data_IF_737446406337
#
_entry.id   IF_737446406337
#
_cell.length_a   1.000
_cell.length_b   1.000
_cell.length_c   1.000
_cell.angle_alpha   90.00
_cell.angle_beta   90.00
_cell.angle_gamma   90.00
#
_symmetry.space_group_name_H-M   'P 1'
#
loop_
_entity.id
_entity.type
_entity.pdbx_description
1 polymer ?
#
# COMPACT_ATOMS: atom_id res chain seq x y z
N UNK A 1 -47.22 13.67 18.39
CA UNK A 1 -46.33 12.62 18.31
C UNK A 1 -46.41 13.73 16.33
N UNK A 2 -45.48 14.74 16.12
CA UNK A 2 -45.41 15.62 14.66
C UNK A 2 -44.46 14.91 14.66
N UNK A 3 -44.50 14.10 13.47
CA UNK A 3 -43.75 13.70 12.48
C UNK A 3 -42.96 14.89 11.39
N UNK A 4 -41.90 15.33 12.28
CA UNK A 4 -40.91 16.48 11.20
C UNK A 4 -40.98 15.50 9.85
N UNK A 5 -41.58 15.80 9.01
CA UNK A 5 -41.08 15.55 7.29
C UNK A 5 -39.80 16.81 6.88
N UNK A 6 -38.43 15.74 6.96
CA UNK A 6 -37.36 16.38 6.28
C UNK A 6 -37.58 16.39 5.17
N UNK A 7 -37.59 17.59 4.93
CA UNK A 7 -37.90 18.14 3.45
C UNK A 7 -36.82 17.78 2.34
N UNK A 8 -37.28 17.04 0.95
CA UNK A 8 -36.46 16.37 0.33
C UNK A 8 -34.99 17.25 -0.69
N UNK A 9 -33.96 16.77 0.06
CA UNK A 9 -32.38 17.41 -0.35
C UNK A 9 -32.66 17.55 -1.88
N UNK A 10 -32.59 18.97 -1.84
CA UNK A 10 -32.53 19.15 -3.57
C UNK A 10 -31.36 18.37 -4.30
N UNK A 11 -31.31 18.64 -5.61
CA UNK A 11 -29.98 17.42 -5.90
C UNK A 11 -28.64 18.63 -6.36
N UNK A 12 -27.80 18.10 -6.42
CA UNK A 12 -26.44 19.13 -6.65
C UNK A 12 -26.58 19.79 -7.67
N UNK A 13 -27.37 19.13 -8.74
CA UNK A 13 -27.68 20.08 -10.49
C UNK A 13 -28.98 21.16 -10.61
N UNK A 14 -29.22 21.18 -9.47
CA UNK A 14 -30.08 22.54 -9.14
C UNK A 14 -30.04 23.71 -8.18
N UNK A 15 -28.64 23.18 -7.81
CA UNK A 15 -28.00 24.52 -6.22
C UNK A 15 -27.42 24.93 -6.97
N UNK A 16 -27.44 26.85 -6.59
CA UNK A 16 -26.70 28.02 -7.19
C UNK A 16 -25.29 27.71 -6.63
N UNK A 17 -24.04 27.85 -7.08
CA UNK A 17 -23.02 27.88 -6.64
C UNK A 17 -22.71 28.10 -5.50
N UNK A 18 -22.86 29.14 -4.89
CA UNK A 18 -23.04 29.75 -3.35
C UNK A 18 -23.61 28.89 -2.18
N UNK A 19 -24.01 27.78 -2.39
CA UNK A 19 -25.22 26.91 -1.59
C UNK A 19 -23.83 25.93 -1.79
N UNK A 20 -23.55 25.34 -2.53
CA UNK A 20 -23.08 24.25 -3.08
C UNK A 20 -22.67 23.44 -1.65
N UNK A 21 -21.93 23.89 -0.71
CA UNK A 21 -20.86 23.53 0.46
C UNK A 21 -22.71 22.89 1.53
N UNK A 22 -23.39 23.79 1.74
CA UNK A 22 -24.53 23.68 2.39
C UNK A 22 -25.87 22.31 1.89
N UNK A 23 -25.53 22.25 1.06
CA UNK A 23 -25.87 20.64 0.23
C UNK A 23 -25.08 19.69 0.50
N UNK A 24 -24.05 19.82 0.02
CA UNK A 24 -23.00 18.83 0.05
C UNK A 24 -22.87 18.36 1.75
N UNK A 25 -23.01 19.38 2.60
CA UNK A 25 -23.23 18.92 3.93
C UNK A 25 -24.48 17.94 4.25
N UNK A 26 -25.73 18.48 3.52
CA UNK A 26 -27.11 18.02 3.41
C UNK A 26 -27.00 16.43 3.08
N UNK A 27 -26.26 16.51 1.70
CA UNK A 27 -26.21 14.93 0.87
C UNK A 27 -24.89 14.22 1.71
N UNK A 28 -24.27 14.77 2.76
CA UNK A 28 -22.78 14.07 2.93
C UNK A 28 -23.51 12.61 4.48
N UNK A 29 -24.49 12.34 4.17
CA UNK A 29 -25.20 10.95 4.12
C UNK A 29 -25.06 9.49 4.16
N UNK A 30 -25.33 10.49 2.39
CA UNK A 30 -26.14 9.83 1.00
C UNK A 30 -25.81 10.20 -0.68
N UNK A 31 -24.48 10.47 -0.37
CA UNK A 31 -23.55 10.63 -1.12
C UNK A 31 -23.82 9.39 -2.47
N UNK A 32 -24.32 9.64 -3.46
CA UNK A 32 -24.29 8.28 -4.53
C UNK A 32 -22.80 8.74 -5.52
N UNK A 33 -22.68 8.01 -6.12
CA UNK A 33 -20.96 8.04 -7.42
C UNK A 33 -21.74 8.63 -8.42
N UNK A 34 -23.04 9.77 -8.90
CA UNK A 34 -23.28 10.10 -9.92
C UNK A 34 -23.68 11.46 -9.00
N UNK A 35 -23.08 12.07 -7.67
CA UNK A 35 -23.36 12.93 -6.93
C UNK A 35 -21.66 13.02 -6.95
N UNK A 36 -21.01 12.17 -6.75
CA UNK A 36 -19.32 12.39 -6.71
C UNK A 36 -18.95 12.67 -8.38
N UNK A 37 -19.42 12.40 -9.32
CA UNK A 37 -19.21 12.68 -10.62
C UNK A 37 -19.82 13.82 -11.22
N UNK A 38 -20.91 14.14 -10.60
CA UNK A 38 -21.43 15.82 -10.78
C UNK A 38 -20.32 16.77 -9.90
N UNK A 39 -20.19 16.68 -8.84
CA UNK A 39 -19.04 17.32 -8.28
C UNK A 39 -17.67 17.20 -8.79
N UNK A 40 -17.45 16.36 -9.73
CA UNK A 40 -16.08 16.43 -10.47
C UNK A 40 -16.12 17.29 -11.20
N UNK A 41 -17.57 17.34 -12.07
CA UNK A 41 -17.46 18.36 -13.29
C UNK A 41 -17.71 19.99 -12.97
N UNK A 42 -18.12 20.19 -11.38
CA UNK A 42 -18.21 21.26 -11.08
C UNK A 42 -16.88 22.33 -10.22
N UNK A 43 -16.15 20.67 -9.61
CA UNK A 43 -14.89 20.79 -9.29
C UNK A 43 -14.23 22.07 -10.12
N UNK A 44 -13.92 20.98 -11.19
CA UNK A 44 -13.16 21.59 -12.41
C UNK A 44 -13.18 22.82 -13.00
N UNK A 45 -14.88 23.30 -12.64
CA UNK A 45 -15.09 24.64 -13.20
C UNK A 45 -14.75 25.60 -11.56
N UNK A 46 -14.78 25.26 -10.61
CA UNK A 46 -14.30 26.25 -9.31
C UNK A 46 -13.41 25.21 -8.56
N UNK A 47 -12.21 25.07 -8.26
CA UNK A 47 -11.14 24.61 -7.72
C UNK A 47 -11.33 25.21 -6.57
N UNK A 48 -10.91 25.85 -5.91
CA UNK A 48 -11.42 26.82 -4.56
C UNK A 48 -12.85 26.26 -3.80
N UNK A 49 -13.79 25.82 -4.25
CA UNK A 49 -15.51 25.13 -4.15
C UNK A 49 -14.52 23.78 -3.10
N UNK A 50 -13.96 23.09 -4.18
CA UNK A 50 -13.92 21.87 -3.66
C UNK A 50 -13.15 22.08 -2.36
N UNK A 51 -12.03 22.38 -2.50
CA UNK A 51 -10.84 22.86 -1.08
C UNK A 51 -11.97 23.13 0.40
N UNK A 52 -12.88 23.82 0.14
CA UNK A 52 -13.60 24.67 0.87
C UNK A 52 -14.61 23.68 1.41
N UNK A 53 -15.10 22.53 0.66
CA UNK A 53 -16.43 21.48 0.69
C UNK A 53 -15.58 20.80 1.62
N UNK A 54 -14.30 20.22 1.17
CA UNK A 54 -13.67 19.00 1.87
C UNK A 54 -13.05 19.70 2.99
N UNK A 55 -12.36 20.76 3.28
CA UNK A 55 -12.47 21.37 4.62
C UNK A 55 -13.79 21.36 5.57
N UNK A 56 -15.13 21.61 5.08
CA UNK A 56 -15.87 21.06 5.93
C UNK A 56 -16.89 19.87 6.11
N UNK A 57 -16.22 19.12 5.14
CA UNK A 57 -16.32 17.70 5.98
C UNK A 57 -16.03 16.91 6.40
N UNK A 58 -14.23 17.91 6.63
CA UNK A 58 -13.19 16.90 7.43
C UNK A 58 -13.43 17.48 8.52
N UNK A 59 -14.32 18.47 8.86
CA UNK A 59 -14.53 19.21 10.08
C UNK A 59 -15.75 18.58 10.72
N UNK A 60 -16.64 18.29 9.92
CA UNK A 60 -18.19 18.01 10.58
C UNK A 60 -17.90 16.40 10.79
N UNK A 61 -17.00 15.83 10.13
CA UNK A 61 -16.92 13.91 10.38
C UNK A 61 -15.61 14.15 11.08
N UNK A 62 -15.08 14.85 11.77
CA UNK A 62 -13.60 14.34 12.36
C UNK A 62 -14.20 13.46 13.72
N UNK A 63 -13.65 12.30 13.86
CA UNK A 63 -13.86 11.32 14.72
C UNK A 63 -12.79 12.50 16.11
N UNK A 64 -12.88 12.11 16.94
CA UNK A 64 -11.74 12.00 18.55
C UNK A 64 -10.39 12.02 17.75
N UNK A 65 -9.61 12.89 18.12
CA UNK A 65 -8.23 12.71 17.05
C UNK A 65 -7.44 11.72 17.81
N UNK A 66 -7.25 10.81 17.32
CA UNK A 66 -6.01 9.48 17.60
C UNK A 66 -5.46 9.77 16.55
N UNK A 67 -3.70 10.32 17.21
CA UNK A 67 -2.93 10.79 16.51
C UNK A 67 -2.31 9.16 15.14
N UNK A 68 -2.67 8.42 15.68
CA UNK A 68 -2.37 7.23 15.59
C UNK A 68 -3.14 5.77 14.77
N UNK A 69 -4.01 6.31 14.05
CA UNK A 69 -5.11 5.40 13.54
C UNK A 69 -5.67 5.88 12.60
N UNK A 70 -4.67 5.41 11.33
CA UNK A 70 -5.65 5.44 9.97
C UNK A 70 -6.84 3.85 10.02
N UNK A 71 -6.62 3.60 10.79
CA UNK A 71 -8.22 2.12 11.28
C UNK A 71 -9.20 2.67 11.76
N UNK A 72 -9.66 4.14 12.23
CA UNK A 72 -10.81 4.95 12.86
C UNK A 72 -11.58 4.49 11.58
N UNK A 73 -12.72 4.55 12.12
CA UNK A 73 -13.75 4.56 11.01
C UNK A 73 -14.47 5.67 11.07
N UNK A 74 -14.25 6.38 9.61
CA UNK A 74 -14.79 7.95 9.72
C UNK A 74 -16.14 7.52 9.10
N UNK A 75 -16.99 8.44 9.92
CA UNK A 75 -18.64 8.83 9.12
C UNK A 75 -17.91 9.09 7.46
N UNK A 76 -18.81 8.01 6.59
CA UNK A 76 -18.18 8.41 4.82
C UNK A 76 -17.15 8.08 4.58
N UNK A 77 -16.53 7.29 5.71
CA UNK A 77 -15.06 7.54 4.89
C UNK A 77 -14.98 6.56 3.68
N UNK A 78 -15.67 5.77 3.21
CA UNK A 78 -15.66 5.04 1.82
C UNK A 78 -15.71 5.86 0.61
N UNK A 79 -16.54 7.53 0.87
CA UNK A 79 -17.05 8.12 -0.31
C UNK A 79 -16.02 9.08 0.13
N UNK A 80 -15.24 9.58 0.91
CA UNK A 80 -14.26 10.59 1.25
C UNK A 80 -12.84 10.20 0.59
N UNK A 81 -12.66 9.03 0.64
CA UNK A 81 -11.92 8.21 0.13
C UNK A 81 -12.04 8.32 -1.42
N UNK A 82 -13.06 7.84 -1.96
CA UNK A 82 -13.22 8.28 -3.38
C UNK A 82 -12.93 9.83 -4.00
N UNK A 83 -13.76 10.21 -3.29
CA UNK A 83 -13.00 11.74 -3.78
C UNK A 83 -11.70 12.30 -3.31
N UNK A 84 -11.32 12.19 -2.27
CA UNK A 84 -9.86 12.69 -1.61
C UNK A 84 -8.59 11.98 -2.64
N UNK A 85 -8.78 10.52 -2.68
CA UNK A 85 -7.90 9.53 -3.98
C UNK A 85 -8.40 9.97 -5.28
N UNK A 86 -9.09 10.41 -5.73
CA UNK A 86 -9.44 10.85 -7.17
C UNK A 86 -8.64 11.66 -7.74
N UNK A 87 -7.36 11.45 -8.80
CA UNK A 87 -6.30 11.73 -9.49
C UNK A 87 -6.67 13.00 -9.68
N UNK A 88 -7.43 13.87 -10.44
CA UNK A 88 -7.70 15.15 -11.11
C UNK A 88 -8.04 15.94 -9.91
N UNK A 89 -8.35 15.97 -8.52
CA UNK A 89 -8.27 16.80 -6.89
C UNK A 89 -7.28 16.06 -5.97
N UNK A 90 -6.48 15.67 -6.60
CA UNK A 90 -4.77 15.50 -5.53
C UNK A 90 -4.05 16.42 -5.68
N UNK A 91 -3.92 17.33 -4.51
CA UNK A 91 -3.32 18.96 -4.64
C UNK A 91 -2.22 18.68 -2.94
N UNK A 92 -1.15 19.25 -3.43
CA UNK A 92 -0.71 19.84 -1.60
C UNK A 92 -1.50 20.54 -0.98
N UNK A 93 -2.41 21.44 -1.29
CA UNK A 93 -3.51 21.63 -0.06
C UNK A 93 -4.68 20.71 -0.07
N UNK A 94 -4.81 19.72 -0.97
CA UNK A 94 -5.82 18.57 0.07
C UNK A 94 -5.30 17.69 0.76
N UNK A 95 -4.01 17.66 0.12
CA UNK A 95 -2.80 16.44 1.35
C UNK A 95 -2.79 17.26 3.01
N UNK A 96 -2.53 18.49 2.74
CA UNK A 96 -2.32 19.55 4.01
C UNK A 96 -3.57 19.39 4.87
N UNK A 97 -4.85 20.07 4.13
CA UNK A 97 -6.06 19.08 4.69
C UNK A 97 -6.40 18.33 5.38
N UNK A 98 -6.21 17.11 4.54
CA UNK A 98 -6.16 15.72 5.39
C UNK A 98 -5.14 15.50 6.68
N UNK A 99 -3.77 16.03 6.44
CA UNK A 99 -3.14 16.25 7.62
C UNK A 99 -3.53 16.95 8.97
N UNK A 100 -3.75 17.81 8.83
CA UNK A 100 -4.47 18.88 9.47
C UNK A 100 -6.24 18.37 10.38
N UNK A 101 -6.74 17.77 9.48
CA UNK A 101 -8.12 17.04 10.22
C UNK A 101 -6.94 15.56 10.47
N UNK A 102 -5.98 14.86 10.37
CA UNK A 102 -6.25 13.66 10.91
C UNK A 102 -6.79 12.23 9.99
N UNK A 103 -7.36 12.64 8.64
CA UNK A 103 -7.72 11.62 7.91
C UNK A 103 -6.53 11.39 7.08
N UNK A 104 -6.12 10.28 7.21
CA UNK A 104 -5.15 9.52 7.02
C UNK A 104 -5.21 8.96 5.44
N UNK A 105 -5.95 8.32 5.85
CA UNK A 105 -6.43 7.48 4.16
C UNK A 105 -6.07 8.96 2.85
N UNK A 106 -6.64 9.66 3.22
CA UNK A 106 -6.62 10.88 1.68
C UNK A 106 -5.22 11.11 2.12
N UNK A 107 -4.57 11.44 2.98
CA UNK A 107 -3.02 12.29 3.16
C UNK A 107 -2.23 10.90 2.41
N UNK A 108 -2.15 9.51 3.05
CA UNK A 108 -1.45 8.87 2.09
C UNK A 108 -1.55 8.27 0.84
N UNK A 109 -2.81 8.68 0.15
CA UNK A 109 -3.54 8.49 -1.14
C UNK A 109 -2.69 10.31 -1.99
N UNK A 110 -2.58 10.97 -1.18
CA UNK A 110 -1.99 12.19 -1.74
C UNK A 110 -0.29 12.19 -1.84
N UNK A 111 0.18 11.60 -0.78
CA UNK A 111 1.73 11.00 -0.78
C UNK A 111 2.43 10.82 -1.66
N UNK A 112 1.55 9.37 -1.80
CA UNK A 112 1.49 8.72 -3.05
C UNK A 112 1.60 8.81 -4.21
N UNK A 113 0.59 9.75 -4.41
CA UNK A 113 0.96 10.74 -5.85
C UNK A 113 1.20 11.23 -6.39
N UNK A 114 1.26 12.14 -5.75
CA UNK A 114 2.14 13.73 -5.14
C UNK A 114 3.59 13.13 -5.55
N UNK A 115 3.96 11.89 -5.48
CA UNK A 115 5.10 11.54 -5.26
C UNK A 115 6.36 12.11 -4.14
N UNK A 116 5.77 12.40 -2.89
CA UNK A 116 6.45 12.16 -1.66
C UNK A 116 6.54 10.66 -0.82
N UNK A 117 7.80 10.08 -1.44
CA UNK A 117 7.73 8.92 -1.07
C UNK A 117 8.67 8.83 0.33
N UNK A 118 9.35 9.47 0.74
CA UNK A 118 9.98 9.48 2.17
C UNK A 118 8.77 9.98 3.03
N UNK A 119 8.22 10.94 3.04
CA UNK A 119 7.69 11.48 3.84
C UNK A 119 6.29 9.99 3.94
N UNK A 120 5.97 9.74 2.91
CA UNK A 120 5.08 8.37 3.07
C UNK A 120 5.51 7.33 3.93
N UNK A 121 7.19 6.91 3.62
CA UNK A 121 7.66 5.87 4.10
C UNK A 121 7.22 6.60 5.90
N UNK A 122 7.97 7.64 6.28
CA UNK A 122 7.80 7.87 7.81
C UNK A 122 6.22 7.85 8.57
N UNK A 123 5.03 8.36 7.53
CA UNK A 123 4.04 8.28 7.96
C UNK A 123 3.52 7.11 8.27
N UNK A 124 3.91 5.90 7.31
CA UNK A 124 3.74 4.10 7.69
C UNK A 124 4.33 4.33 8.61
N UNK A 125 5.31 4.57 9.00
CA UNK A 125 5.67 3.37 10.20
C UNK A 125 5.26 4.78 11.72
N UNK A 126 5.06 5.65 11.02
CA UNK A 126 4.65 6.59 12.52
C UNK A 126 2.86 5.90 12.69
N UNK A 127 2.08 5.36 11.76
CA UNK A 127 0.84 4.50 12.10
C UNK A 127 0.71 3.40 12.45
N UNK A 128 2.10 3.04 12.65
CA UNK A 128 2.11 1.53 13.67
C UNK A 128 1.46 0.34 12.56
N UNK A 129 1.32 0.78 11.54
CA UNK A 129 0.80 -0.72 10.62
C UNK A 129 1.50 -1.43 9.72
N UNK A 130 2.00 -2.34 10.03
CA UNK A 130 3.12 -3.72 9.34
C UNK A 130 2.34 -3.97 7.71
N UNK A 131 0.62 -4.08 7.74
CA UNK A 131 0.53 -3.61 6.35
C UNK A 131 0.47 -2.68 5.47
N UNK A 132 0.83 -1.59 6.23
CA UNK A 132 1.10 -0.42 5.03
C UNK A 132 2.44 -1.04 4.87
N UNK A 133 3.13 -1.97 5.17
CA UNK A 133 4.76 -2.45 4.55
C UNK A 133 4.63 -2.78 3.04
N UNK A 134 3.70 -2.77 2.54
CA UNK A 134 3.19 -3.98 1.20
C UNK A 134 3.00 -3.24 0.28
N UNK A 135 3.03 -3.80 -1.10
CA UNK A 135 2.61 -3.28 -2.31
C UNK A 135 1.34 -3.77 -2.48
N UNK A 136 0.64 -4.65 -2.12
CA UNK A 136 -0.60 -5.41 -1.98
C UNK A 136 -1.22 -4.16 -1.20
N UNK A 137 -1.16 -3.04 -0.24
CA UNK A 137 -2.18 -2.23 -0.24
C UNK A 137 -1.82 -1.33 -0.46
N UNK A 138 -3.27 -0.88 -1.06
CA UNK A 138 -3.78 0.39 -1.98
C UNK A 138 -3.32 1.76 -0.84
N UNK A 139 -2.85 2.26 0.04
CA UNK A 139 -2.13 3.06 0.60
C UNK A 139 -1.29 2.93 1.42
N UNK A 140 -0.81 1.76 0.83
CA UNK A 140 0.82 1.43 1.49
C UNK A 140 1.61 1.53 0.54
N UNK A 141 3.39 1.51 1.03
CA UNK A 141 4.66 1.70 0.69
C UNK A 141 5.39 1.01 0.85
N UNK A 142 5.25 -0.47 0.10
CA UNK A 142 6.64 -1.33 0.21
C UNK A 142 8.30 -0.52 -0.06
N UNK A 143 8.99 -0.09 0.63
CA UNK A 143 10.18 0.01 0.22
C UNK A 143 11.20 -0.51 -0.70
N UNK A 144 11.54 0.17 -1.62
CA UNK A 144 12.16 -0.25 -2.90
C UNK A 144 13.73 -0.42 -3.22
N UNK A 145 14.49 0.78 -2.31
CA UNK A 145 16.08 0.91 -2.55
C UNK A 145 16.03 0.28 -0.67
N UNK A 146 17.86 -0.83 -1.22
CA UNK A 146 18.29 -0.77 0.48
C UNK A 146 18.74 0.59 1.60
N UNK A 147 18.20 1.92 0.97
CA UNK A 147 18.56 2.89 1.48
C UNK A 147 17.01 3.53 2.23
N UNK A 148 16.05 3.27 1.63
CA UNK A 148 14.43 3.02 2.38
C UNK A 148 15.04 2.05 3.48
N UNK A 149 15.11 0.73 2.79
CA UNK A 149 14.78 0.01 4.16
C UNK A 149 15.80 0.18 5.48
N UNK A 150 16.67 1.00 4.98
CA UNK A 150 17.49 1.25 6.16
C UNK A 150 17.29 2.32 7.01
N UNK A 151 15.76 3.24 6.49
CA UNK A 151 15.55 4.68 6.75
C UNK A 151 14.10 4.21 7.63
N UNK A 152 13.43 3.38 6.89
CA UNK A 152 12.13 2.34 7.81
C UNK A 152 12.85 1.73 8.98
N UNK A 153 14.20 1.32 8.85
CA UNK A 153 14.48 0.39 9.88
C UNK A 153 14.85 1.37 11.41
N UNK A 154 15.67 2.81 11.19
CA UNK A 154 16.14 3.54 11.92
C UNK A 154 14.88 4.58 12.52
N UNK A 155 13.79 4.53 11.49
CA UNK A 155 12.32 5.39 12.26
C UNK A 155 12.34 4.26 13.22
N UNK A 156 11.64 3.01 12.80
CA UNK A 156 11.25 2.18 13.45
C UNK A 156 12.05 2.02 15.09
N UNK A 157 13.55 2.27 15.24
CA UNK A 157 14.14 2.36 16.46
C UNK A 157 13.94 3.33 17.33
N UNK A 158 13.77 4.32 16.42
CA UNK A 158 14.04 5.89 16.69
C UNK A 158 12.22 5.91 17.64
N UNK A 159 11.15 5.30 16.76
CA UNK A 159 9.76 5.62 17.52
C UNK A 159 10.11 4.44 19.11
N UNK A 160 10.83 3.32 19.26
CA UNK A 160 10.83 2.78 20.40
C UNK A 160 12.12 3.18 21.29
N UNK A 161 13.04 3.79 20.99
CA UNK A 161 14.24 4.16 21.50
C UNK A 161 14.17 5.91 21.80
N UNK A 162 13.35 6.64 21.93
CA UNK A 162 13.45 8.40 22.08
C UNK A 162 12.65 8.19 22.99
N UNK A 163 11.79 7.43 24.07
CA UNK A 163 10.57 7.96 25.11
C UNK A 163 11.49 7.58 26.42
N UNK A 164 11.32 8.10 27.55
CA UNK A 164 11.42 8.29 28.70
C UNK A 164 10.44 6.85 28.80
N UNK A 165 10.79 5.99 29.88
CA UNK A 165 9.85 4.83 30.34
C UNK A 165 9.47 3.81 29.00
N UNK A 166 10.27 4.14 27.65
CA UNK A 166 9.72 2.51 26.88
C UNK A 166 8.33 3.07 25.67
N UNK A 167 7.91 4.46 26.78
CA UNK A 167 6.82 4.82 25.11
C UNK A 167 6.95 5.55 23.64
N UNK A 168 6.28 4.71 22.57
CA UNK A 168 6.08 5.29 21.54
C UNK A 168 7.04 7.03 20.86
N UNK A 169 7.60 7.22 20.47
CA UNK A 169 7.88 8.95 20.75
C UNK A 169 6.79 9.15 18.69
N UNK A 170 6.84 10.28 18.21
CA UNK A 170 6.12 10.48 17.58
C UNK A 170 7.37 10.93 16.68
N UNK A 171 7.55 10.61 15.49
CA UNK A 171 8.39 10.75 14.73
C UNK A 171 8.12 12.30 13.87
N UNK A 172 7.32 12.84 13.77
CA UNK A 172 7.17 14.26 13.65
C UNK A 172 7.12 15.64 14.76
N UNK A 173 6.92 15.61 15.99
CA UNK A 173 6.87 16.35 16.83
C UNK A 173 8.55 15.74 17.82
N UNK A 174 8.71 14.59 17.86
CA UNK A 174 9.64 13.97 18.72
C UNK A 174 9.24 14.08 20.30
N UNK A 175 7.53 14.28 20.46
CA UNK A 175 7.25 14.14 22.02
C UNK A 175 6.83 12.59 21.78
N UNK A 176 6.99 12.06 23.21
CA UNK A 176 6.17 10.44 23.84
C UNK A 176 5.08 10.42 23.56
N UNK A 177 4.53 9.88 22.72
CA UNK A 177 3.05 9.57 22.63
C UNK A 177 2.81 8.81 24.32
N UNK A 178 2.43 9.72 25.09
CA UNK A 178 1.87 9.31 26.66
C UNK A 178 0.29 9.57 25.82
N UNK A 179 -0.43 8.92 26.52
CA UNK A 179 -1.91 9.62 26.94
C UNK A 179 -1.71 10.71 27.30
N UNK A 180 -2.27 11.99 27.18
CA UNK A 180 -2.40 12.62 27.39
C UNK A 180 -3.47 12.75 28.92
N UNK A 181 -2.88 12.75 30.24
CA UNK A 181 -3.47 12.62 31.27
C UNK A 181 -5.04 12.74 31.89
N UNK A 182 -5.93 12.25 30.70
CA UNK A 182 -7.24 12.40 31.10
C UNK A 182 -8.55 11.10 31.00
N UNK A 183 -8.92 10.51 31.65
CA UNK A 183 -9.01 9.60 32.17
C UNK A 183 -10.23 8.91 30.81
N UNK A 184 -9.76 8.94 29.89
CA UNK A 184 -10.22 8.50 28.59
C UNK A 184 -9.51 7.14 28.12
N UNK A 185 -10.42 5.51 27.84
CA UNK A 185 -9.59 4.70 27.48
C UNK A 185 -8.56 4.81 26.02
N UNK A 186 -7.42 5.04 26.71
CA UNK A 186 -6.07 5.20 25.49
C UNK A 186 -5.89 3.89 24.69
N UNK A 187 -6.54 4.19 23.20
CA UNK A 187 -6.30 2.92 22.49
C UNK A 187 -5.01 2.59 22.37
N UNK A 188 -4.31 1.36 22.60
CA UNK A 188 -3.59 1.02 22.16
C UNK A 188 -2.60 1.47 21.55
N UNK A 189 -1.51 2.32 21.75
CA UNK A 189 -0.69 2.80 20.74
C UNK A 189 0.32 1.64 19.72
N UNK A 190 -0.52 1.44 18.35
CA UNK A 190 0.28 0.30 17.90
C UNK A 190 1.56 0.65 17.24
N UNK A 191 2.41 0.54 17.19
CA UNK A 191 3.85 0.62 16.41
C UNK A 191 4.31 -0.82 15.84
N UNK A 192 5.17 -0.07 14.92
CA UNK A 192 6.12 -1.47 14.18
C UNK A 192 6.83 -1.77 14.97
N UNK A 193 7.44 -2.54 15.22
CA UNK A 193 8.56 -3.05 15.94
C UNK A 193 9.53 -3.48 14.89
N UNK A 194 10.87 -3.52 15.05
CA UNK A 194 12.39 -3.65 14.17
C UNK A 194 12.06 -5.29 13.61
N UNK A 195 11.13 -5.83 14.37
CA UNK A 195 11.50 -7.32 13.79
C UNK A 195 10.24 -7.68 12.77
N UNK A 196 9.54 -6.74 12.77
CA UNK A 196 8.07 -6.46 12.09
C UNK A 196 8.57 -6.16 10.53
N UNK A 197 9.57 -4.89 10.49
CA UNK A 197 10.06 -4.60 9.61
C UNK A 197 11.54 -5.30 8.94
N UNK A 198 11.87 -5.86 10.00
CA UNK A 198 12.95 -6.99 8.97
C UNK A 198 12.18 -8.29 8.90
N UNK A 199 10.98 -8.57 9.09
CA UNK A 199 10.24 -9.70 8.52
C UNK A 199 9.90 -9.22 6.94
N UNK A 200 9.30 -8.04 6.55
CA UNK A 200 8.76 -7.17 5.60
C UNK A 200 10.32 -7.50 4.52
N UNK A 201 10.99 -6.84 5.45
CA UNK A 201 12.21 -7.01 4.19
C UNK A 201 12.62 -8.15 3.91
N UNK A 202 12.37 -8.90 4.18
CA UNK A 202 12.92 -10.89 4.29
C UNK A 202 11.72 -11.24 3.44
N UNK A 203 10.43 -11.28 3.23
CA UNK A 203 9.65 -11.23 2.45
C UNK A 203 9.99 -10.66 0.95
N UNK A 204 10.26 -9.52 0.85
CA UNK A 204 10.33 -8.97 -0.56
C UNK A 204 11.41 -8.86 -1.13
N UNK A 205 12.50 -8.85 -0.11
CA UNK A 205 14.04 -8.65 -0.68
C UNK A 205 14.56 -9.86 -1.17
N UNK A 206 14.34 -10.73 0.06
CA UNK A 206 14.99 -12.16 0.27
C UNK A 206 16.15 -12.20 1.19
N UNK A 207 16.57 -13.66 1.79
CA UNK A 207 17.66 -13.36 2.89
C UNK A 207 18.91 -12.75 2.71
N UNK A 208 19.55 -13.25 1.46
CA UNK A 208 20.66 -12.71 1.70
C UNK A 208 20.98 -11.32 1.49
N UNK A 209 20.10 -10.23 0.82
CA UNK A 209 20.05 -9.03 0.94
C UNK A 209 19.75 -8.85 1.91
N UNK A 210 18.28 -8.96 2.83
CA UNK A 210 17.99 -8.92 4.47
C UNK A 210 19.30 -8.92 5.45
N UNK A 211 19.94 -10.09 5.14
CA UNK A 211 20.75 -10.43 6.11
C UNK A 211 22.29 -9.32 5.65
N UNK A 212 22.58 -9.06 4.82
CA UNK A 212 23.86 -8.05 4.39
C UNK A 212 22.89 -6.42 4.93
N UNK A 213 21.99 -5.74 4.65
CA UNK A 213 21.26 -5.03 4.96
C UNK A 213 21.39 -4.65 6.82
N UNK A 214 21.23 -5.92 7.66
CA UNK A 214 20.80 -6.38 8.97
C UNK A 214 22.10 -6.25 9.71
N UNK A 215 23.22 -6.70 9.21
CA UNK A 215 25.09 -6.39 9.57
C UNK A 215 25.31 -5.32 9.38
N UNK A 216 24.89 -4.52 7.95
CA UNK A 216 25.39 -2.83 8.38
C UNK A 216 24.55 -1.95 8.97
N UNK A 217 23.33 -2.56 10.09
CA UNK A 217 22.47 -2.06 10.64
C UNK A 217 23.14 -1.97 11.95
N UNK A 218 23.67 -1.26 12.64
CA UNK A 218 23.86 -1.39 14.34
C UNK A 218 22.61 -1.56 15.60
N UNK A 219 22.45 -2.63 14.94
CA UNK A 219 20.76 -3.02 16.13
C UNK A 219 21.24 -3.27 17.44
N UNK A 220 19.90 -2.70 18.14
CA UNK A 220 20.73 -3.36 20.01
C UNK A 220 20.32 -4.22 19.98
N UNK A 221 20.99 -5.02 20.91
CA UNK A 221 20.83 -6.66 21.18
C UNK A 221 19.38 -6.64 21.67
N UNK A 222 19.19 -7.93 21.02
CA UNK A 222 17.85 -8.62 21.38
C UNK A 222 16.63 -7.65 20.74
N UNK A 223 17.06 -6.93 19.55
CA UNK A 223 15.64 -6.33 18.67
C UNK A 223 15.12 -7.49 17.97
N UNK A 224 15.80 -8.25 17.49
CA UNK A 224 15.35 -9.87 16.70
C UNK A 224 14.96 -10.99 17.36
N UNK A 225 14.31 -11.53 17.65
CA UNK A 225 13.33 -12.64 18.14
C UNK A 225 14.58 -14.04 17.63
N UNK A 226 15.03 -15.09 18.20
CA UNK A 226 15.15 -16.16 17.94
C UNK A 226 14.19 -17.10 16.93
N UNK A 227 12.54 -16.70 17.18
CA UNK A 227 12.15 -17.01 16.37
C UNK A 227 12.55 -16.72 14.72
N UNK A 228 12.32 -14.91 15.03
CA UNK A 228 12.79 -14.45 13.50
C UNK A 228 14.37 -15.39 12.85
N UNK A 229 15.35 -15.43 13.93
CA UNK A 229 16.03 -15.94 12.93
C UNK A 229 15.71 -17.38 12.48
N UNK A 230 15.19 -18.29 13.58
CA UNK A 230 14.61 -19.49 13.15
C UNK A 230 13.72 -19.53 11.71
N UNK A 231 13.12 -19.06 11.46
CA UNK A 231 11.96 -19.01 10.19
C UNK A 231 13.25 -18.10 9.01
N UNK A 232 13.83 -17.28 9.11
CA UNK A 232 14.53 -16.87 8.04
C UNK A 232 15.50 -17.99 7.71
N UNK A 233 16.22 -18.74 8.42
CA UNK A 233 16.97 -20.02 7.95
C UNK A 233 15.90 -20.98 7.12
N UNK A 234 14.73 -21.38 7.90
CA UNK A 234 13.85 -22.05 7.31
C UNK A 234 13.49 -21.77 6.15
N UNK A 235 13.47 -20.68 5.93
CA UNK A 235 13.09 -20.07 4.36
C UNK A 235 13.80 -19.81 3.50
N UNK A 236 14.78 -19.71 4.06
CA UNK A 236 16.06 -19.95 2.62
C UNK A 236 16.30 -21.31 2.64
N UNK A 237 16.11 -22.56 3.35
CA UNK A 237 16.06 -23.75 3.30
C UNK A 237 15.43 -24.35 2.12
N UNK A 238 13.89 -24.02 2.51
CA UNK A 238 12.47 -24.10 1.54
C UNK A 238 12.91 -23.80 0.29
N UNK A 239 13.79 -22.59 -0.29
CA UNK A 239 13.77 -22.22 -1.28
C UNK A 239 15.04 -23.07 -2.06
N UNK A 240 15.91 -22.82 -1.12
CA UNK A 240 16.87 -23.74 -1.82
C UNK A 240 16.24 -25.64 -2.35
N UNK A 241 15.45 -26.29 -1.48
CA UNK A 241 14.77 -26.94 -1.75
C UNK A 241 13.94 -26.86 -2.83
N UNK A 242 12.91 -25.73 -3.28
CA UNK A 242 12.09 -25.43 -4.04
C UNK A 242 12.94 -25.42 -5.87
N UNK A 243 13.77 -24.63 -5.36
CA UNK A 243 15.06 -25.05 -6.81
C UNK A 243 15.76 -25.86 -6.80
N UNK A 244 15.81 -26.39 -6.66
CA UNK A 244 16.45 -28.26 -6.50
C UNK A 244 15.21 -29.21 -6.98
N UNK A 245 14.03 -29.08 -6.20
CA UNK A 245 13.08 -29.88 -7.28
C UNK A 245 12.82 -29.23 -8.60
N UNK A 246 12.26 -27.61 -8.68
CA UNK A 246 12.49 -27.18 -10.07
C UNK A 246 13.31 -27.76 -11.17
N UNK A 247 14.28 -27.44 -10.88
CA UNK A 247 15.95 -27.93 -11.54
C UNK A 247 15.76 -29.49 -12.20
N UNK A 248 15.75 -30.24 -10.81
CA UNK A 248 15.24 -31.84 -11.14
C UNK A 248 13.54 -32.25 -11.80
N UNK A 249 12.93 -31.68 -11.66
CA UNK A 249 11.38 -31.62 -12.65
C UNK A 249 11.67 -31.62 -14.07
N UNK A 250 12.67 -29.72 -14.45
CA UNK A 250 12.83 -29.55 -15.28
C UNK A 250 13.40 -30.61 -16.63
N UNK A 251 14.80 -30.81 -15.71
CA UNK A 251 15.79 -31.57 -16.40
C UNK A 251 14.96 -33.36 -16.80
N UNK A 252 14.05 -33.34 -16.07
CA UNK A 252 13.26 -34.95 -16.37
C UNK A 252 12.34 -34.46 -17.79
N UNK A 253 11.76 -33.02 -17.61
CA UNK A 253 11.02 -33.36 -18.79
C UNK A 253 11.42 -33.25 -19.88
N UNK A 254 12.32 -32.19 -20.04
CA UNK A 254 13.85 -32.03 -20.62
C UNK A 254 14.68 -33.50 -21.44
N UNK A 255 14.95 -34.93 -20.51
CA UNK A 255 15.04 -35.72 -20.45
C UNK A 255 13.91 -37.04 -21.14
N UNK A 256 12.76 -36.29 -20.88
CA UNK A 256 11.40 -37.02 -21.22
C UNK A 256 11.45 -36.73 -23.15
N UNK A 257 11.20 -35.61 -23.07
CA UNK A 257 10.63 -35.33 -24.42
C UNK A 257 11.73 -35.51 -25.54
N UNK A 258 13.39 -35.57 -25.05
CA UNK A 258 14.32 -36.24 -25.81
C UNK A 258 14.35 -37.78 -26.10
N UNK A 259 13.68 -38.50 -25.15
CA UNK A 259 13.89 -39.81 -25.18
C UNK A 259 12.54 -40.38 -25.56
N UNK A 260 11.30 -39.77 -25.80
CA UNK A 260 10.29 -40.21 -26.53
C UNK A 260 10.05 -39.58 -27.76
N UNK A 261 10.63 -40.73 -28.73
CA UNK A 261 9.78 -40.32 -30.19
C UNK A 261 8.41 -39.84 -29.98
N UNK A 262 7.78 -38.54 -30.05
CA UNK A 262 6.55 -38.54 -30.14
C UNK A 262 6.07 -39.14 -31.28
N UNK A 263 5.34 -40.25 -31.65
CA UNK A 263 4.75 -41.39 -32.42
C UNK A 263 3.92 -40.75 -33.47
N UNK A 264 3.80 -39.49 -32.97
CA UNK A 264 2.32 -38.89 -33.95
C UNK A 264 3.68 -37.22 -34.44
N UNK A 265 4.12 -37.21 -34.29
CA UNK A 265 4.62 -35.63 -34.98
C UNK A 265 4.66 -35.87 -36.53
N UNK A 266 4.12 -34.99 -37.11
CA UNK A 266 4.27 -34.65 -38.27
C UNK A 266 5.89 -34.59 -39.00
N UNK A 267 6.05 -34.91 -39.95
CA UNK A 267 7.39 -34.75 -40.42
C UNK A 267 8.23 -33.50 -40.24
N UNK A 268 7.94 -32.60 -40.69
CA UNK A 268 8.32 -31.00 -40.75
C UNK A 268 8.77 -30.84 -38.75
N UNK A 269 7.58 -30.99 -38.23
CA UNK A 269 8.30 -30.65 -36.75
C UNK A 269 9.48 -31.84 -36.20
N UNK A 270 9.47 -32.97 -36.81
CA UNK A 270 10.44 -34.10 -36.10
C UNK A 270 11.71 -33.50 -36.59
N UNK A 271 11.80 -32.86 -38.11
CA UNK A 271 12.99 -32.12 -38.48
C UNK A 271 13.43 -30.95 -38.01
N UNK A 272 12.59 -29.82 -37.52
CA UNK A 272 12.65 -28.79 -36.97
C UNK A 272 13.08 -29.26 -35.33
N UNK A 273 12.87 -30.54 -34.53
CA UNK A 273 13.33 -30.88 -33.39
C UNK A 273 14.59 -31.69 -33.33
N UNK A 274 14.44 -32.03 -34.97
CA UNK A 274 16.20 -32.63 -34.56
C UNK A 274 17.15 -31.45 -34.90
N UNK A 275 17.10 -30.12 -35.79
CA UNK A 275 17.91 -29.07 -36.01
C UNK A 275 18.03 -28.30 -34.57
N UNK A 276 17.07 -28.53 -33.64
CA UNK A 276 16.74 -27.77 -31.92
C UNK A 276 17.90 -28.44 -31.56
N UNK A 277 17.77 -30.02 -31.36
CA UNK A 277 18.63 -30.65 -30.86
C UNK A 277 19.97 -30.75 -31.13
N UNK A 278 20.48 -30.12 -32.25
CA UNK A 278 21.79 -30.01 -32.54
C UNK A 278 22.10 -28.48 -32.69
N UNK A 279 21.46 -27.57 -31.66
CA UNK A 279 21.69 -26.26 -31.79
C UNK A 279 21.71 -25.44 -33.01
N UNK A 280 20.95 -25.83 -33.99
CA UNK A 280 20.82 -25.12 -35.42
C UNK A 280 19.55 -24.88 -35.67
N UNK A 281 18.52 -24.73 -34.73
CA UNK A 281 17.38 -24.33 -35.50
C UNK A 281 17.39 -22.43 -34.66
N UNK A 282 17.23 -21.91 -35.76
CA UNK A 282 16.81 -20.10 -34.91
C UNK A 282 15.07 -19.77 -35.17
N UNK A 283 14.80 -18.74 -34.74
CA UNK A 283 13.58 -17.93 -33.69
C UNK A 283 12.73 -18.06 -35.25
N UNK A 284 13.35 -17.54 -36.29
CA UNK A 284 12.59 -18.06 -37.88
C UNK A 284 11.87 -19.63 -38.52
N UNK A 285 12.62 -20.86 -37.86
CA UNK A 285 12.06 -21.89 -38.41
C UNK A 285 10.91 -21.98 -37.49
N UNK A 286 10.42 -21.86 -36.04
CA UNK A 286 9.32 -21.83 -35.73
C UNK A 286 8.01 -20.73 -36.46
N UNK A 287 8.16 -19.75 -37.47
CA UNK A 287 7.32 -19.08 -37.86
C UNK A 287 6.53 -19.94 -38.99
N UNK A 288 7.60 -20.68 -39.81
CA UNK A 288 6.80 -21.49 -40.90
C UNK A 288 5.73 -22.73 -40.77
N UNK A 289 5.61 -23.11 -39.63
CA UNK A 289 4.87 -24.23 -39.04
C UNK A 289 3.34 -23.44 -39.61
N UNK A 290 2.88 -22.39 -39.14
CA UNK A 290 1.76 -21.85 -38.92
C UNK A 290 1.42 -21.59 -40.61
N UNK A 291 2.15 -21.14 -41.62
CA UNK A 291 1.67 -21.03 -42.89
C UNK A 291 1.04 -22.16 -43.44
N UNK A 292 1.27 -23.49 -42.99
CA UNK A 292 0.28 -24.90 -43.32
C UNK A 292 -1.09 -25.27 -43.15
N UNK A 293 -1.37 -24.56 -42.16
CA UNK A 293 -2.85 -25.28 -41.89
C UNK A 293 -3.48 -24.42 -42.67
N UNK A 294 -4.38 -24.74 -43.81
CA UNK A 294 -5.34 -24.51 -44.64
C UNK A 294 -5.59 -25.57 -45.26
#
# INVERSE_FOLDING_TARGET
MRLFASAPIPSLHEVAPDRVDEVFLKKAGCLTARDVLYLTRYFDAHPSLFLKAVRVALTSFSPPQTMNSHKINWPMMEQLKAVLCFEEWISVRSMELCQLHGFWPGYLCSLRRLGYRLEHLVTVIQLGDVELLSDSHPLGLLPGSSEEWRLAMELAQKQHGGGAFGLPTCLFCEQTLAGSGTDAPVAPVTTITVESVARRMLESVGFEQTTTLLRDLDLPRGSLSPEFFFASVLLTLIDQQQLALSHRMLSRLESYVWSRRLVTLPPQAADLLSREKQGLAGLEDLANIQEYDY
#
